data_IF_073638904173
#
_entry.id   IF_073638904173
#
_cell.length_a   1.000
_cell.length_b   1.000
_cell.length_c   1.000
_cell.angle_alpha   90.00
_cell.angle_beta   90.00
_cell.angle_gamma   90.00
#
_symmetry.space_group_name_H-M   'P 1'
#
loop_
_entity.id
_entity.type
_entity.pdbx_description
1 polymer ?
#
# COMPACT_ATOMS: atom_id res chain seq x y z
N UNK A 1 -18.09 4.13 2.51
CA UNK A 1 -16.93 3.65 3.49
C UNK A 1 -17.01 2.00 3.35
N UNK A 2 -16.00 1.39 2.34
CA UNK A 2 -16.32 0.08 2.97
C UNK A 2 -15.67 -0.80 4.30
N UNK A 3 -16.76 -0.90 4.94
CA UNK A 3 -16.08 -1.82 5.95
C UNK A 3 -15.23 -3.02 5.46
N UNK A 4 -13.89 -3.23 6.34
CA UNK A 4 -12.94 -3.84 5.93
C UNK A 4 -12.85 -5.39 6.73
N UNK A 5 -13.21 -5.01 7.78
CA UNK A 5 -12.96 -6.18 8.87
C UNK A 5 -14.46 -7.50 8.37
N UNK A 6 -14.43 -8.18 7.10
CA UNK A 6 -15.50 -8.39 6.79
C UNK A 6 -15.12 -9.92 7.09
N UNK A 7 -15.77 -10.85 7.04
CA UNK A 7 -15.71 -12.43 7.49
C UNK A 7 -14.70 -12.95 6.19
N UNK A 8 -14.78 -12.49 5.20
CA UNK A 8 -14.01 -12.42 3.93
C UNK A 8 -12.62 -12.45 4.43
N UNK A 9 -12.40 -11.60 4.93
CA UNK A 9 -10.68 -10.74 5.37
C UNK A 9 -10.45 -11.00 6.54
N UNK A 10 -11.24 -11.48 7.82
CA UNK A 10 -10.91 -12.16 8.62
C UNK A 10 -10.37 -13.65 8.54
N UNK A 11 -10.67 -14.31 6.99
CA UNK A 11 -10.00 -15.48 6.53
C UNK A 11 -8.51 -15.56 5.59
N UNK A 12 -7.97 -14.61 5.90
CA UNK A 12 -6.83 -14.25 5.29
C UNK A 12 -7.09 -14.24 3.92
N UNK A 13 -8.03 -12.94 3.60
CA UNK A 13 -8.21 -13.05 2.11
C UNK A 13 -6.84 -11.72 1.12
N UNK A 14 -6.60 -12.79 0.18
CA UNK A 14 -5.35 -11.92 -0.69
C UNK A 14 -5.95 -10.71 -0.80
N UNK A 15 -4.91 -9.31 -0.74
CA UNK A 15 -4.93 -8.42 -0.79
C UNK A 15 -3.61 -7.62 -1.97
N UNK A 16 -4.01 -7.36 -3.01
CA UNK A 16 -2.94 -6.20 -4.07
C UNK A 16 -2.12 -4.93 -2.90
N UNK A 17 -1.18 -4.65 -3.78
CA UNK A 17 0.19 -3.90 -2.99
C UNK A 17 -1.09 -2.74 -3.14
N UNK A 18 -1.78 -1.77 -3.82
CA UNK A 18 -3.03 -0.80 -3.50
C UNK A 18 -3.78 -1.02 -2.57
N UNK A 19 -4.59 -2.28 -1.80
CA UNK A 19 -5.01 -2.40 -1.34
C UNK A 19 -4.38 -2.48 0.35
N UNK A 20 -3.02 -2.87 0.15
CA UNK A 20 -2.12 -2.73 1.26
C UNK A 20 -1.82 -1.55 1.51
N UNK A 21 -1.53 -0.65 0.78
CA UNK A 21 -1.02 0.83 1.35
C UNK A 21 -2.67 1.33 1.32
N UNK A 22 -4.01 1.56 1.04
CA UNK A 22 -4.70 1.76 1.14
C UNK A 22 -5.04 1.72 2.47
N UNK A 23 -5.01 0.60 3.14
CA UNK A 23 -5.15 0.23 4.59
C UNK A 23 -4.38 0.66 5.38
N UNK A 24 -2.28 0.80 5.00
CA UNK A 24 -1.74 1.30 5.74
C UNK A 24 -2.14 3.10 5.94
N UNK A 25 -2.47 3.74 4.95
CA UNK A 25 -2.40 5.10 5.09
C UNK A 25 -3.77 5.28 5.73
N UNK A 26 -4.79 4.62 5.83
CA UNK A 26 -6.08 4.95 6.40
C UNK A 26 -5.92 4.51 8.02
N UNK A 27 -5.26 3.89 8.64
CA UNK A 27 -5.04 3.08 9.46
C UNK A 27 -6.19 1.74 9.90
N UNK A 28 -6.12 1.21 8.62
CA UNK A 28 -6.82 0.19 8.39
C UNK A 28 -8.89 0.31 8.18
N UNK A 29 -9.13 1.31 7.81
CA UNK A 29 -10.18 2.16 7.95
C UNK A 29 -11.15 1.78 6.25
N UNK A 30 -10.06 1.71 5.82
CA UNK A 30 -10.58 1.60 4.05
C UNK A 30 -9.78 0.78 3.13
N UNK A 31 -9.89 -0.13 2.08
CA UNK A 31 -9.01 -0.96 1.26
C UNK A 31 -8.75 -0.33 -0.02
N UNK A 32 -9.78 0.25 -0.18
CA UNK A 32 -9.68 1.26 -1.85
C UNK A 32 -9.54 3.14 -1.82
N UNK A 33 -8.99 3.38 -0.46
CA UNK A 33 -8.46 4.75 -0.68
C UNK A 33 -7.57 5.47 -2.01
N UNK A 34 -6.69 4.56 -2.21
CA UNK A 34 -6.36 4.82 -3.56
C UNK A 34 -6.40 3.84 -4.79
N UNK A 35 -7.87 3.58 -4.96
CA UNK A 35 -8.51 3.06 -6.09
C UNK A 35 -8.80 1.95 -6.08
N UNK A 36 -8.88 1.25 -7.35
CA UNK A 36 -8.80 -0.37 -7.64
C UNK A 36 -7.92 -0.55 -8.41
N UNK A 37 -6.92 0.23 -9.05
CA UNK A 37 -6.07 -0.41 -10.03
C UNK A 37 -4.80 -0.93 -8.99
N UNK A 38 -4.39 -2.10 -9.15
CA UNK A 38 -3.39 -3.02 -8.54
C UNK A 38 -1.58 -2.47 -8.92
N UNK A 39 -1.76 -1.61 -9.69
CA UNK A 39 -0.64 -1.03 -10.85
C UNK A 39 -0.02 0.29 -9.71
N UNK A 40 -0.99 1.16 -8.90
CA UNK A 40 -1.03 1.70 -7.89
C UNK A 40 -0.42 1.83 -6.96
N UNK A 41 -0.17 0.89 -6.19
CA UNK A 41 0.48 0.46 -4.97
C UNK A 41 1.73 0.14 -5.24
N UNK A 42 1.64 -0.88 -6.39
CA UNK A 42 3.76 -1.07 -6.92
C UNK A 42 4.04 0.06 -7.26
N UNK A 43 3.75 1.15 -7.81
CA UNK A 43 4.56 2.60 -8.39
C UNK A 43 4.79 3.13 -7.11
N UNK A 44 3.93 3.32 -5.89
CA UNK A 44 4.08 3.82 -4.93
C UNK A 44 5.12 3.41 -3.93
N UNK A 45 5.57 1.95 -4.24
CA UNK A 45 6.43 0.74 -3.04
C UNK A 45 8.11 1.34 -4.26
N UNK A 46 7.86 1.21 -5.76
CA UNK A 46 8.60 1.68 -6.30
C UNK A 46 9.63 2.92 -5.86
N UNK A 47 9.02 4.25 -6.24
CA UNK A 47 9.09 5.48 -5.42
C UNK A 47 9.69 5.54 -4.25
N UNK A 48 8.53 4.87 -3.36
CA UNK A 48 9.11 5.29 -2.19
C UNK A 48 10.90 4.20 -1.90
N UNK A 49 11.15 3.08 -2.78
CA UNK A 49 12.65 2.69 -2.33
C UNK A 49 13.91 3.46 -3.38
N UNK A 50 12.93 3.65 -4.28
CA UNK A 50 13.56 4.99 -5.51
C UNK A 50 14.23 6.04 -4.63
N UNK A 51 13.38 6.60 -3.70
CA UNK A 51 13.33 7.68 -2.92
C UNK A 51 14.53 7.74 -1.62
N UNK A 52 14.44 6.29 -1.13
CA UNK A 52 15.07 6.32 0.13
C UNK A 52 16.83 5.63 -0.40
N UNK A 53 16.66 4.69 -1.54
CA UNK A 53 18.01 4.35 -1.89
C UNK A 53 19.26 5.86 -2.66
N UNK A 54 18.30 6.49 -3.41
CA UNK A 54 18.97 7.93 -3.43
C UNK A 54 19.43 8.38 -2.31
N UNK A 55 18.74 8.91 -1.71
CA UNK A 55 19.52 9.54 0.03
C UNK A 55 20.33 8.46 0.92
N UNK A 56 19.90 7.33 0.89
CA UNK A 56 21.17 6.46 1.40
C UNK A 56 22.33 7.03 0.77
N UNK A 57 22.37 6.69 -0.93
CA UNK A 57 23.47 6.92 -1.80
C UNK A 57 24.43 8.21 -1.87
N UNK A 58 23.74 9.44 -1.73
CA UNK A 58 23.67 10.86 -1.25
C UNK A 58 24.36 11.12 0.35
N UNK A 59 24.01 10.10 0.74
CA UNK A 59 24.29 10.67 2.82
C UNK A 59 25.54 9.65 2.41
N UNK A 60 26.25 8.55 1.95
CA UNK A 60 27.22 8.14 1.64
C UNK A 60 28.45 7.92 0.69
N UNK A 61 28.21 8.69 -0.33
CA UNK A 61 28.92 9.34 -0.95
C UNK A 61 29.17 10.77 -0.98
#
# INVERSE_FOLDING_TARGET
MRLIFTNSFNRFQTINATQAWSLFLTGCKQDNSLGDNPMIGKYLTVSILGAITAQILEATL
#
